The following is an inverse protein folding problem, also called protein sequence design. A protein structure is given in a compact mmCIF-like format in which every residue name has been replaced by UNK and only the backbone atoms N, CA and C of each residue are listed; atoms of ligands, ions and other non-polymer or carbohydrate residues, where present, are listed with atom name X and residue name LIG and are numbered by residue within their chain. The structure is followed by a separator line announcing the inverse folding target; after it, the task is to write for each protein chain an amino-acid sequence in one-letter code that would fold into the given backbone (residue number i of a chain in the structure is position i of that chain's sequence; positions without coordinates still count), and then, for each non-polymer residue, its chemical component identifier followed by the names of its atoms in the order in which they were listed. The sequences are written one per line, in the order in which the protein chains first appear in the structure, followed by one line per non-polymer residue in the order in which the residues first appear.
data_IF_675693958137
#
_entry.id   IF_675693958137
#
_cell.length_a   1.000
_cell.length_b   1.000
_cell.length_c   1.000
_cell.angle_alpha   90.00
_cell.angle_beta   90.00
_cell.angle_gamma   90.00
#
_symmetry.space_group_name_H-M   'P 1'
#
loop_
_entity.id
_entity.type
_entity.pdbx_description
1 polymer ?
#
# COMPACT_ATOMS: atom_id res chain seq x y z
N UNK A 1 7.41 7.27 6.37
CA UNK A 1 7.00 8.78 5.65
C UNK A 1 6.22 8.77 4.66
N UNK A 2 4.60 9.34 4.80
CA UNK A 2 3.96 9.58 3.50
C UNK A 2 4.70 10.00 2.27
N UNK A 3 5.19 9.42 1.18
CA UNK A 3 6.11 10.29 0.12
C UNK A 3 5.02 11.00 -1.00
N UNK A 4 3.47 10.23 -1.01
CA UNK A 4 2.92 10.69 -2.15
C UNK A 4 1.76 9.82 -1.97
N UNK A 5 -0.07 10.83 -2.27
CA UNK A 5 -0.77 10.30 -2.19
C UNK A 5 -1.86 11.12 -3.54
N UNK A 6 -2.41 10.21 -4.49
CA UNK A 6 -2.40 11.13 -6.01
C UNK A 6 -4.01 10.33 -5.67
N UNK A 7 -4.46 11.24 -6.29
CA UNK A 7 -5.93 10.65 -7.06
C UNK A 7 -6.02 10.32 -7.90
N UNK A 8 -7.16 8.82 -8.43
CA UNK A 8 -6.90 8.14 -9.97
C UNK A 8 -8.45 7.26 -10.26
N UNK A 9 -9.03 7.56 -11.44
CA UNK A 9 -9.78 6.85 -11.38
C UNK A 9 -9.56 5.39 -11.86
N UNK A 10 -10.24 4.05 -11.82
CA UNK A 10 -10.11 3.10 -11.95
C UNK A 10 -11.12 2.27 -12.73
N UNK A 11 -10.60 1.60 -13.44
CA UNK A 11 -11.45 0.60 -14.71
C UNK A 11 -11.65 -0.85 -14.08
N UNK A 12 -12.84 -1.25 -14.50
CA UNK A 12 -13.47 -2.47 -13.82
C UNK A 12 -12.70 -4.04 -13.08
N UNK A 13 -11.45 -3.99 -14.24
CA UNK A 13 -10.49 -4.72 -13.47
C UNK A 13 -9.19 -4.21 -12.45
N UNK A 14 -9.54 -3.17 -12.42
CA UNK A 14 -8.30 -2.00 -11.57
C UNK A 14 -8.75 -1.73 -9.87
N UNK A 15 -7.51 -2.47 -9.19
CA UNK A 15 -7.62 -1.82 -7.57
C UNK A 15 -8.55 -0.42 -7.54
N UNK A 16 -9.21 -0.27 -6.56
CA UNK A 16 -9.75 0.80 -6.39
C UNK A 16 -9.15 1.86 -5.85
N UNK A 17 -7.96 1.25 -5.25
CA UNK A 17 -7.01 2.25 -4.25
C UNK A 17 -5.91 0.82 -4.55
N UNK A 18 -4.09 1.41 -4.58
CA UNK A 18 -2.96 0.77 -4.22
C UNK A 18 -2.14 1.82 -3.66
N UNK A 19 -2.14 0.72 -1.90
CA UNK A 19 -1.15 1.07 -1.32
C UNK A 19 -0.15 0.46 -1.07
N UNK A 20 1.12 1.30 -1.67
CA UNK A 20 2.63 0.43 -1.37
C UNK A 20 3.55 1.00 -0.46
N UNK A 21 4.64 0.53 0.02
CA UNK A 21 5.68 0.94 1.21
C UNK A 21 6.54 0.30 0.45
N UNK A 22 7.36 1.08 0.15
CA UNK A 22 8.38 1.15 -0.72
C UNK A 22 9.76 0.69 0.76
N UNK A 23 10.63 -0.21 1.21
CA UNK A 23 11.30 -1.06 1.81
C UNK A 23 12.70 -0.52 1.62
N UNK A 24 13.16 0.61 2.80
CA UNK A 24 14.56 1.10 2.67
C UNK A 24 15.72 1.10 3.44
N UNK A 25 16.59 0.64 2.79
CA UNK A 25 17.94 0.93 3.59
C UNK A 25 17.90 2.40 4.47
N UNK A 26 19.22 2.44 5.32
CA UNK A 26 19.44 3.83 5.72
C UNK A 26 20.27 4.75 4.33
N UNK A 27 20.97 4.22 3.44
CA UNK A 27 21.37 5.54 2.72
C UNK A 27 19.98 5.30 1.52
N UNK A 28 18.85 5.43 1.93
CA UNK A 28 17.52 5.49 1.40
C UNK A 28 17.32 4.52 -0.35
N UNK A 29 18.28 3.82 -0.48
CA UNK A 29 17.90 2.58 -1.16
C UNK A 29 16.90 1.62 -1.02
N UNK A 30 15.94 1.77 -1.87
CA UNK A 30 15.02 0.82 -2.06
C UNK A 30 15.61 -0.66 -2.19
N UNK A 31 15.01 -1.60 -1.22
CA UNK A 31 15.32 -3.16 -1.44
C UNK A 31 14.29 -4.26 -1.61
N UNK A 32 13.18 -3.97 -1.47
CA UNK A 32 11.70 -4.22 -1.39
C UNK A 32 10.39 -3.63 -1.53
N UNK A 33 9.12 -4.12 -1.85
CA UNK A 33 8.42 -3.18 -1.63
C UNK A 33 7.05 -3.96 -1.69
N UNK A 34 6.11 -3.92 -0.94
CA UNK A 34 4.82 -4.30 -0.40
C UNK A 34 3.25 -3.66 -1.17
N UNK A 35 3.12 -4.34 -2.08
CA UNK A 35 2.05 -3.66 -2.99
C UNK A 35 0.67 -4.07 -2.09
N UNK A 36 -0.44 -3.20 -2.03
CA UNK A 36 -1.60 -3.76 -1.17
C UNK A 36 -2.80 -2.82 -2.51
N UNK A 37 -3.29 -4.36 -3.02
CA UNK A 37 -4.25 -3.95 -4.38
C UNK A 37 -5.48 -4.20 -3.59
N UNK A 38 -6.33 -3.03 -3.74
CA UNK A 38 -7.29 -2.73 -2.93
C UNK A 38 -8.42 -2.94 -4.16
N UNK A 39 -9.88 -4.26 -3.77
CA UNK A 39 -10.60 -4.50 -4.41
C UNK A 39 -11.86 -4.23 -3.69
N UNK A 40 -13.06 -3.91 -4.17
CA UNK A 40 -14.10 -3.66 -3.42
C UNK A 40 -14.54 -4.58 -2.06
N UNK A 41 -14.01 -5.77 -2.18
CA UNK A 41 -14.21 -7.02 -1.41
C UNK A 41 -12.94 -7.75 -0.56
N UNK A 42 -11.75 -7.41 -0.91
CA UNK A 42 -10.48 -7.96 -0.65
C UNK A 42 -9.38 -6.99 -1.16
N UNK A 43 -8.24 -7.48 -0.43
CA UNK A 43 -7.01 -7.18 -0.49
C UNK A 43 -6.02 -8.07 -0.60
N UNK A 44 -5.24 -8.15 -1.91
CA UNK A 44 -4.31 -8.61 -2.03
C UNK A 44 -3.38 -8.33 -1.77
N UNK A 45 -2.13 -9.21 -1.44
CA UNK A 45 -0.64 -8.51 -1.21
C UNK A 45 0.63 -8.85 -1.67
N UNK A 46 1.04 -8.11 -2.24
CA UNK A 46 2.24 -8.91 -3.18
C UNK A 46 3.42 -8.19 -3.22
N UNK A 47 5.04 -8.94 -2.36
CA UNK A 47 5.96 -8.34 -2.10
C UNK A 47 6.82 -9.00 -3.56
N UNK A 48 7.20 -7.92 -3.40
CA UNK A 48 8.74 -7.71 -4.33
C UNK A 48 9.93 -7.22 -4.12
N UNK A 49 11.20 -7.91 -4.17
CA UNK A 49 12.38 -7.71 -4.23
C UNK A 49 13.06 -7.50 -5.05
N UNK A 50 14.15 -6.77 -4.57
CA UNK A 50 15.23 -5.70 -5.90
C UNK A 50 16.18 -6.46 -6.69
N UNK A 51 15.81 -7.86 -6.68
CA UNK A 51 16.25 -8.61 -7.35
C UNK A 51 15.44 -8.95 -8.97
N UNK A 52 14.14 -8.45 -9.06
CA UNK A 52 13.24 -8.57 -10.04
C UNK A 52 12.87 -9.80 -10.58
N UNK A 53 12.62 -10.72 -9.85
CA UNK A 53 12.35 -12.11 -10.10
C UNK A 53 10.69 -12.51 -10.13
N UNK A 54 10.10 -11.06 -10.44
CA UNK A 54 8.53 -10.81 -10.08
C UNK A 54 7.84 -11.20 -8.62
N UNK A 55 6.92 -10.12 -8.56
CA UNK A 55 5.91 -10.25 -7.26
C UNK A 55 5.60 -11.73 -7.08
N UNK A 56 5.25 -11.94 -5.45
CA UNK A 56 4.98 -13.32 -4.70
C UNK A 56 3.76 -12.75 -4.04
N UNK A 57 2.59 -13.49 -4.14
CA UNK A 57 1.31 -12.81 -3.33
C UNK A 57 1.59 -13.71 -1.78
N UNK A 58 1.86 -13.24 -1.10
CA UNK A 58 1.72 -13.46 0.24
C UNK A 58 0.71 -13.10 1.23
N UNK A 59 -0.40 -12.91 0.94
CA UNK A 59 -1.60 -12.50 1.61
C UNK A 59 -2.67 -12.20 0.81
N UNK A 60 -3.86 -12.85 1.34
CA UNK A 60 -5.22 -12.40 0.89
C UNK A 60 -6.59 -12.46 2.37
N UNK A 61 -7.24 -10.90 2.21
CA UNK A 61 -7.98 -10.50 2.82
C UNK A 61 -8.81 -9.89 2.37
N UNK A 62 -10.30 -9.61 3.45
CA UNK A 62 -11.19 -8.89 3.09
C UNK A 62 -11.21 -7.91 3.21
N UNK A 63 -11.18 -7.08 2.50
CA UNK A 63 -11.10 -5.09 2.51
C UNK A 63 -12.72 -4.97 3.51
N UNK A 64 -11.85 -4.02 4.90
CA UNK A 64 -12.61 -2.76 5.22
C UNK A 64 -10.99 -1.90 5.48
N UNK A 65 -11.25 -0.72 5.78
CA UNK A 65 -10.19 0.44 6.28
C UNK A 65 -9.82 0.24 7.12
N UNK A 66 -9.79 -0.54 8.26
CA UNK A 66 -9.42 -1.18 9.13
C UNK A 66 -8.28 -1.85 8.94
N UNK A 67 -8.17 -3.43 8.83
CA UNK A 67 -7.86 -4.18 7.84
C UNK A 67 -6.69 -3.83 7.05
N UNK A 68 -7.07 -2.99 6.22
CA UNK A 68 -6.31 -2.39 5.16
C UNK A 68 -4.86 -1.40 6.09
N UNK A 69 -5.48 -0.76 7.10
CA UNK A 69 -4.33 0.15 7.43
C UNK A 69 -3.34 -0.36 8.56
N UNK A 70 -4.28 -1.38 9.28
CA UNK A 70 -3.62 -2.61 10.17
C UNK A 70 -2.39 -3.49 9.02
N UNK A 71 -2.81 -3.99 8.53
CA UNK A 71 -1.50 -4.78 7.20
C UNK A 71 -0.60 -3.42 6.34
N UNK A 72 -1.07 -2.31 5.96
CA UNK A 72 0.22 -1.87 5.93
C UNK A 72 1.09 -1.18 7.35
N UNK A 73 0.58 -1.31 8.02
CA UNK A 73 1.10 -0.73 9.59
C UNK A 73 1.91 -1.97 10.22
N UNK A 74 1.74 -3.43 9.46
CA UNK A 74 2.12 -4.32 9.95
C UNK A 74 3.70 -4.74 8.71
N UNK A 75 3.91 -4.17 7.86
CA UNK A 75 5.09 -3.94 6.91
C UNK A 75 5.70 -2.27 6.70
N UNK A 76 5.44 -1.26 7.37
CA UNK A 76 5.61 -0.18 7.63
C UNK A 76 6.53 0.39 8.67
N UNK A 77 7.91 0.83 8.60
CA UNK A 77 8.35 1.61 9.37
C UNK A 77 8.10 3.12 9.15
N UNK A 78 7.67 4.25 10.01
CA UNK A 78 7.74 5.35 10.01
C UNK A 78 9.14 6.43 9.42
N UNK A 79 9.98 5.61 10.31
CA UNK A 79 11.18 6.40 10.08
C UNK A 79 11.91 5.83 8.58
N UNK A 80 12.06 4.94 8.19
CA UNK A 80 12.51 4.74 6.88
C UNK A 80 12.13 5.00 5.57
N UNK A 81 10.88 3.59 5.87
CA UNK A 81 10.14 3.54 4.69
C UNK A 81 9.11 4.66 3.58
N UNK A 82 9.31 4.75 2.62
CA UNK A 82 8.40 5.27 1.81
C UNK A 82 6.80 4.56 1.51
N UNK A 83 5.70 6.04 1.88
CA UNK A 83 4.32 5.18 1.80
C UNK A 83 3.86 6.05 0.53
N UNK A 84 3.56 5.47 -0.72
CA UNK A 84 2.63 5.45 -1.77
C UNK A 84 1.31 5.12 -1.81
N UNK A 85 0.51 6.28 -2.27
CA UNK A 85 -1.22 5.92 -1.96
C UNK A 85 -1.49 6.53 -3.25
N UNK A 86 -2.01 5.52 -4.18
CA UNK A 86 -3.46 6.06 -5.51
C UNK A 86 -4.49 5.47 -5.30
N UNK A 87 -5.64 6.62 -5.89
CA UNK A 87 -7.31 5.91 -5.75
C UNK A 87 -8.19 6.71 -5.89
N UNK A 88 -9.32 6.32 -5.59
CA UNK A 88 -10.46 7.00 -5.75
C UNK A 88 -10.42 7.84 -4.47
N UNK A 89 -10.45 9.01 -4.60
CA UNK A 89 -10.53 10.12 -3.84
C UNK A 89 -10.95 9.79 -2.44
N UNK A 90 -12.47 9.11 -2.56
CA UNK A 90 -13.15 8.58 -1.07
C UNK A 90 -11.83 7.74 -0.71
N UNK A 91 -11.55 6.94 -1.11
CA UNK A 91 -10.94 6.11 -0.43
C UNK A 91 -9.40 5.94 0.11
N UNK A 92 -8.79 7.25 -0.98
CA UNK A 92 -8.05 8.01 -0.47
C UNK A 92 -7.76 8.94 0.89
N UNK A 93 -8.81 9.46 1.16
CA UNK A 93 -9.35 10.26 2.17
C UNK A 93 -9.55 9.16 3.27
N UNK A 94 -10.14 8.89 3.28
CA UNK A 94 -10.96 7.95 4.56
C UNK A 94 -9.67 7.02 5.19
N UNK A 95 -8.37 6.40 4.10
CA UNK A 95 -7.18 6.00 4.34
C UNK A 95 -6.51 7.07 4.88
N UNK A 96 -6.19 8.15 4.87
CA UNK A 96 -5.31 9.26 5.10
C UNK A 96 -5.88 9.29 6.40
N UNK A 97 -7.12 10.23 6.55
CA UNK A 97 -7.46 10.34 7.99
C UNK A 97 -7.13 9.31 8.68
N UNK A 98 -7.47 8.04 8.66
CA UNK A 98 -7.09 7.02 9.44
C UNK A 98 -5.81 6.78 9.81
N UNK A 99 -5.12 6.82 9.14
CA UNK A 99 -3.94 6.13 9.41
C UNK A 99 -2.83 7.58 9.56
N UNK A 100 -3.27 8.72 9.75
CA UNK A 100 -2.91 9.64 10.36
C UNK A 100 -3.10 10.16 11.52
N UNK A 101 -4.13 9.66 12.44
CA UNK A 101 -4.73 9.62 13.50
C UNK A 101 -4.47 8.71 14.69
N UNK A 102 -3.98 7.64 14.45
CA UNK A 102 -3.24 6.43 15.00
C UNK A 102 -1.65 6.48 14.66
#
# INVERSE_FOLDING_TARGET
MIKHAEYTRHGITEPIMLVMVYKKVEDGKIISAFRFSIYKNMIITVYEDDKLQGGEVIDFDIFNMVNLINKVRKYYDDNIDDLVIFGEKQYVDDFLNKFLEE
#
